data_IF_716081264120
#
_entry.id   IF_716081264120
#
_cell.length_a   1.000
_cell.length_b   1.000
_cell.length_c   1.000
_cell.angle_alpha   90.00
_cell.angle_beta   90.00
_cell.angle_gamma   90.00
#
_symmetry.space_group_name_H-M   'P 1'
#
loop_
_entity.id
_entity.type
_entity.pdbx_description
1 polymer ?
#
# COMPACT_ATOMS: atom_id res chain seq x y z
N UNK A 1 54.24 -35.15 -0.15
CA UNK A 1 53.85 -35.93 -0.93
C UNK A 1 52.62 -34.51 -1.19
N UNK A 2 52.57 -34.47 -2.76
CA UNK A 2 52.10 -33.18 -3.43
C UNK A 2 50.49 -33.44 -2.93
N UNK A 3 49.37 -32.92 -2.89
CA UNK A 3 47.88 -32.78 -2.21
C UNK A 3 47.68 -32.67 -3.75
N UNK A 4 47.17 -33.54 -4.27
CA UNK A 4 46.65 -33.82 -5.32
C UNK A 4 45.69 -32.51 -5.93
N UNK A 5 45.29 -32.14 -6.61
CA UNK A 5 44.31 -31.36 -7.31
C UNK A 5 43.28 -32.10 -7.82
N UNK A 6 42.27 -32.69 -7.39
CA UNK A 6 41.35 -33.71 -7.51
C UNK A 6 40.00 -32.85 -8.13
N UNK A 7 40.32 -32.83 -9.33
CA UNK A 7 39.04 -32.78 -10.24
C UNK A 7 38.17 -31.76 -9.74
N UNK A 8 37.95 -30.50 -9.91
CA UNK A 8 36.60 -29.40 -10.59
C UNK A 8 35.71 -30.06 -11.38
N UNK A 9 34.54 -31.13 -10.70
CA UNK A 9 33.31 -31.56 -11.08
C UNK A 9 32.96 -30.60 -11.86
N UNK A 10 32.04 -30.33 -12.74
CA UNK A 10 30.91 -29.40 -12.75
C UNK A 10 29.84 -29.05 -12.26
N UNK A 11 29.56 -29.77 -10.91
CA UNK A 11 29.18 -29.80 -9.61
C UNK A 11 29.13 -28.38 -9.20
N UNK A 12 30.15 -27.92 -9.32
CA UNK A 12 30.51 -26.72 -8.11
C UNK A 12 29.73 -25.11 -9.04
N UNK A 13 29.88 -24.89 -10.52
CA UNK A 13 28.86 -24.10 -10.97
C UNK A 13 27.63 -24.19 -11.03
N UNK A 14 26.99 -25.52 -11.09
CA UNK A 14 25.80 -26.01 -11.21
C UNK A 14 24.65 -25.16 -9.75
N UNK A 15 25.57 -25.77 -9.05
CA UNK A 15 25.47 -25.45 -7.92
C UNK A 15 25.08 -24.17 -7.55
N UNK A 16 25.69 -22.90 -8.11
CA UNK A 16 26.05 -22.25 -7.46
C UNK A 16 24.71 -20.76 -8.86
N UNK A 17 24.71 -21.60 -9.76
CA UNK A 17 23.38 -21.59 -10.69
C UNK A 17 22.06 -21.42 -9.90
N UNK A 18 21.89 -22.54 -9.54
CA UNK A 18 20.99 -22.82 -8.72
C UNK A 18 20.78 -22.20 -7.69
N UNK A 19 21.71 -21.52 -6.90
CA UNK A 19 21.52 -20.13 -5.60
C UNK A 19 21.13 -19.16 -6.15
N UNK A 20 21.89 -18.74 -7.22
CA UNK A 20 21.63 -17.62 -7.60
C UNK A 20 19.80 -17.31 -7.82
N UNK A 21 19.78 -18.58 -8.83
CA UNK A 21 18.21 -18.85 -9.59
C UNK A 21 17.33 -18.64 -8.23
N UNK A 22 17.49 -19.28 -7.31
CA UNK A 22 16.97 -19.01 -5.98
C UNK A 22 16.74 -17.91 -5.58
N UNK A 23 17.85 -17.26 -5.20
CA UNK A 23 18.61 -15.74 -4.78
C UNK A 23 17.87 -14.68 -5.50
N UNK A 24 17.89 -14.82 -6.91
CA UNK A 24 16.95 -14.23 -7.58
C UNK A 24 15.75 -13.80 -7.52
N UNK A 25 15.06 -15.00 -7.69
CA UNK A 25 13.80 -15.54 -7.61
C UNK A 25 12.96 -14.79 -5.98
N UNK A 26 13.37 -15.03 -4.60
CA UNK A 26 13.15 -14.88 -3.36
C UNK A 26 13.13 -13.35 -3.51
N UNK A 27 14.63 -12.40 -4.22
CA UNK A 27 14.31 -11.21 -4.38
C UNK A 27 13.29 -10.45 -4.97
N UNK A 28 13.03 -11.39 -5.88
CA UNK A 28 11.99 -10.62 -6.79
C UNK A 28 11.04 -10.72 -6.13
N UNK A 29 10.82 -11.80 -5.54
CA UNK A 29 9.22 -12.22 -4.89
C UNK A 29 9.25 -10.82 -3.70
N UNK A 30 10.00 -10.74 -2.81
CA UNK A 30 10.47 -10.01 -2.10
C UNK A 30 9.64 -8.40 -1.94
N UNK A 31 10.84 -8.22 -3.08
CA UNK A 31 10.66 -6.92 -3.71
C UNK A 31 9.16 -6.38 -4.24
N UNK A 32 8.53 -7.34 -5.11
CA UNK A 32 7.44 -7.40 -5.31
C UNK A 32 6.15 -7.20 -4.42
N UNK A 33 6.26 -7.68 -3.20
CA UNK A 33 5.31 -7.63 -2.20
C UNK A 33 5.59 -6.40 -1.63
N UNK A 34 6.87 -6.13 -0.65
CA UNK A 34 7.18 -4.69 -0.12
C UNK A 34 6.79 -3.86 -0.72
N UNK A 35 7.12 -3.65 -2.65
CA UNK A 35 6.58 -2.50 -3.15
C UNK A 35 4.98 -2.46 -3.16
N UNK A 36 4.18 -3.49 -3.80
CA UNK A 36 2.68 -3.28 -3.32
C UNK A 36 2.30 -3.14 -2.00
N UNK A 37 2.49 -3.61 -1.17
CA UNK A 37 1.97 -3.52 0.40
C UNK A 37 2.55 -1.62 0.86
N UNK A 38 3.37 -1.35 0.62
CA UNK A 38 4.12 -0.18 0.50
C UNK A 38 3.17 0.81 -0.38
N UNK A 39 2.67 0.55 -1.86
CA UNK A 39 1.69 1.06 -2.56
C UNK A 39 -0.08 0.83 -1.84
N UNK A 40 -0.07 0.28 -1.30
CA UNK A 40 -1.43 0.27 -0.43
C UNK A 40 -1.41 1.29 -0.09
N UNK A 41 -0.43 0.69 1.14
CA UNK A 41 -0.85 1.81 2.56
C UNK A 41 -0.19 2.85 2.30
N UNK A 42 0.62 3.80 1.95
CA UNK A 42 0.61 4.63 1.17
C UNK A 42 -0.55 6.04 0.48
N UNK A 43 -1.59 4.70 -0.52
CA UNK A 43 -2.59 5.42 -0.82
C UNK A 43 -3.42 5.30 -0.16
N UNK A 44 -3.74 4.32 0.87
CA UNK A 44 -4.63 4.54 2.07
C UNK A 44 -5.08 5.58 3.07
N UNK A 45 -3.08 5.57 3.43
CA UNK A 45 -2.69 6.79 4.39
C UNK A 45 -3.49 8.28 3.56
N UNK A 46 -3.08 7.86 2.50
CA UNK A 46 -3.46 9.58 1.38
C UNK A 46 -4.81 9.86 2.02
N UNK A 47 -5.47 8.65 1.19
CA UNK A 47 -7.61 8.90 0.54
C UNK A 47 -7.47 8.93 2.28
N UNK A 48 -7.43 8.23 3.36
CA UNK A 48 -8.12 8.02 4.60
C UNK A 48 -7.61 9.78 5.30
N UNK A 49 -6.44 9.99 5.21
CA UNK A 49 -6.22 11.33 5.49
C UNK A 49 -6.19 12.52 5.18
N UNK A 50 -7.16 12.65 4.00
CA UNK A 50 -8.38 13.71 3.45
C UNK A 50 -9.28 13.00 3.79
N UNK A 51 -9.99 11.99 3.68
CA UNK A 51 -11.10 11.56 3.45
C UNK A 51 -11.84 11.11 5.04
N UNK A 52 -11.48 10.78 5.94
CA UNK A 52 -11.66 9.83 6.67
C UNK A 52 -11.42 8.71 6.73
N UNK A 53 -11.98 7.18 7.86
CA UNK A 53 -11.82 6.12 6.95
C UNK A 53 -13.36 6.10 6.49
N UNK A 54 -14.70 6.32 7.41
CA UNK A 54 -15.90 6.36 7.12
C UNK A 54 -16.62 7.69 7.29
N UNK A 55 -17.49 8.24 6.61
CA UNK A 55 -17.98 9.18 6.65
C UNK A 55 -19.68 9.05 6.51
N UNK A 56 -20.43 9.64 7.30
CA UNK A 56 -21.76 9.69 8.02
C UNK A 56 -22.37 10.87 7.50
N UNK A 57 -23.15 10.80 6.55
CA UNK A 57 -23.74 12.28 5.99
C UNK A 57 -25.33 12.09 5.74
N UNK A 58 -26.52 12.88 5.75
CA UNK A 58 -27.96 12.48 5.31
C UNK A 58 -28.27 12.12 4.27
N UNK A 59 -29.03 10.66 4.51
CA UNK A 59 -28.99 10.38 3.01
C UNK A 59 -29.87 11.21 1.95
N UNK A 60 -30.19 12.39 2.40
CA UNK A 60 -30.66 13.08 0.90
C UNK A 60 -29.39 14.07 0.44
N UNK A 61 -28.39 13.81 1.13
CA UNK A 61 -27.00 14.70 0.62
C UNK A 61 -26.64 14.31 -1.02
N UNK A 62 -26.43 15.55 -1.54
CA UNK A 62 -25.30 15.35 -2.36
C UNK A 62 -24.61 16.36 -2.69
N UNK A 63 -23.36 16.16 -2.90
CA UNK A 63 -22.33 16.90 -2.32
C UNK A 63 -21.94 17.74 -3.38
N UNK A 64 -22.17 17.37 -4.81
CA UNK A 64 -22.67 18.11 -5.75
C UNK A 64 -23.26 19.38 -5.94
N UNK A 65 -24.92 19.56 -5.48
CA UNK A 65 -25.19 20.16 -5.70
C UNK A 65 -25.53 20.49 -4.59
N UNK A 66 -26.38 20.20 -3.34
CA UNK A 66 -26.40 20.72 -2.29
C UNK A 66 -26.53 19.86 -1.21
N UNK A 67 -25.32 19.98 -0.41
CA UNK A 67 -25.33 19.33 0.76
C UNK A 67 -26.53 19.85 1.37
N UNK A 68 -26.97 18.38 2.02
CA UNK A 68 -28.22 18.41 3.82
C UNK A 68 -27.49 18.51 4.52
N UNK A 69 -27.52 19.19 5.53
CA UNK A 69 -26.67 19.38 6.88
C UNK A 69 -27.50 18.20 8.13
N UNK A 70 -26.55 17.51 8.60
CA UNK A 70 -26.68 16.68 9.84
C UNK A 70 -26.01 17.66 11.24
N UNK A 71 -27.87 17.32 12.31
CA UNK A 71 -27.24 18.11 12.70
C UNK A 71 -26.21 17.28 14.48
N UNK A 72 -25.72 18.34 14.94
CA UNK A 72 -24.52 17.88 15.95
C UNK A 72 -25.24 17.34 17.35
N UNK A 73 -25.49 16.18 17.54
CA UNK A 73 -26.12 15.28 18.72
C UNK A 73 -25.11 15.02 19.05
N UNK A 74 -25.07 15.35 20.75
CA UNK A 74 -24.05 14.98 21.93
C UNK A 74 -24.51 13.71 21.78
N UNK A 75 -25.44 12.70 22.11
CA UNK A 75 -25.97 11.94 22.00
C UNK A 75 -26.01 10.77 21.16
N UNK A 76 -25.81 11.08 19.88
CA UNK A 76 -25.14 10.22 18.77
C UNK A 76 -23.93 10.31 18.39
N UNK A 77 -22.70 10.93 18.78
CA UNK A 77 -21.74 11.68 19.22
C UNK A 77 -20.98 10.58 20.17
N UNK A 78 -21.59 10.51 21.48
CA UNK A 78 -21.51 9.78 22.44
C UNK A 78 -21.18 8.18 21.82
N UNK A 79 -22.13 8.17 21.20
CA UNK A 79 -22.90 6.63 20.76
C UNK A 79 -22.11 6.16 20.04
N UNK A 80 -20.90 6.75 18.54
CA UNK A 80 -20.65 6.92 17.48
C UNK A 80 -18.98 6.18 18.53
N UNK A 81 -18.40 7.55 19.22
CA UNK A 81 -17.49 7.17 20.26
C UNK A 81 -17.21 6.29 21.13
N UNK A 82 -18.20 5.37 21.51
CA UNK A 82 -18.29 4.31 22.63
C UNK A 82 -18.10 2.51 21.60
N UNK A 83 -17.98 2.95 20.44
CA UNK A 83 -18.05 1.68 19.35
C UNK A 83 -16.69 1.71 19.11
N UNK A 84 -16.44 0.27 19.49
CA UNK A 84 -14.95 -0.44 19.16
C UNK A 84 -14.62 -0.49 17.99
N UNK A 85 -13.37 -0.10 18.65
CA UNK A 85 -12.53 1.05 16.59
C UNK A 85 -12.56 2.19 16.48
N UNK A 86 -13.68 2.98 17.07
CA UNK A 86 -13.65 3.96 16.94
C UNK A 86 -12.76 5.02 17.63
N UNK A 87 -11.58 5.66 16.80
CA UNK A 87 -10.45 6.46 17.06
C UNK A 87 -10.86 7.59 17.73
N UNK A 88 -11.43 8.18 16.29
CA UNK A 88 -11.70 9.79 16.63
C UNK A 88 -12.76 10.31 16.02
N UNK A 89 -13.50 10.98 15.89
CA UNK A 89 -14.65 11.58 15.35
C UNK A 89 -14.55 13.05 15.05
N UNK A 90 -14.71 13.82 14.28
CA UNK A 90 -14.64 15.30 13.38
C UNK A 90 -16.15 15.49 12.39
N UNK A 91 -15.63 16.70 12.52
CA UNK A 91 -17.02 17.16 11.27
C UNK A 91 -16.38 17.82 10.26
N UNK A 92 -16.40 17.78 9.21
CA UNK A 92 -16.80 18.66 8.12
C UNK A 92 -18.44 19.41 7.59
N UNK A 93 -17.69 19.98 6.30
CA UNK A 93 -18.66 20.49 5.64
C UNK A 93 -18.02 21.01 4.21
N UNK A 94 -18.66 21.02 2.90
CA UNK A 94 -18.53 21.29 1.79
C UNK A 94 -19.45 22.56 1.04
N UNK A 95 -18.28 22.93 0.45
CA UNK A 95 -19.44 24.14 -0.47
C UNK A 95 -18.75 24.07 -1.96
N UNK A 96 -19.22 24.14 -3.01
CA UNK A 96 -19.10 23.79 -4.44
C UNK A 96 -19.00 25.80 -4.28
N UNK A 97 -17.76 26.05 -5.23
CA UNK A 97 -17.00 27.78 -5.74
C UNK A 97 -16.70 27.29 -6.75
N UNK A 98 -16.37 28.86 -7.55
CA UNK A 98 -15.88 29.02 -8.61
C UNK A 98 -14.65 30.67 -7.93
N UNK A 99 -13.60 29.94 -7.71
CA UNK A 99 -12.36 31.11 -8.18
C UNK A 99 -12.30 32.00 -9.26
N UNK A 100 -11.94 33.18 -9.06
CA UNK A 100 -12.08 34.18 -10.17
C UNK A 100 -10.98 35.15 -10.02
N UNK A 101 -9.61 34.98 -11.04
CA UNK A 101 -8.79 35.96 -11.13
C UNK A 101 -8.60 36.50 -11.99
N UNK A 102 -8.03 37.85 -12.59
CA UNK A 102 -7.97 38.52 -13.66
C UNK A 102 -8.39 37.81 -15.30
N UNK A 103 -7.91 36.62 -15.13
CA UNK A 103 -7.72 35.59 -15.90
C UNK A 103 -7.96 34.34 -16.11
N UNK A 104 -8.37 33.68 -15.29
CA UNK A 104 -9.28 32.72 -15.42
C UNK A 104 -10.26 32.51 -14.12
N UNK A 105 -11.00 31.51 -14.80
CA UNK A 105 -11.89 31.34 -13.89
C UNK A 105 -12.15 29.58 -13.28
N UNK A 106 -11.68 29.25 -12.14
CA UNK A 106 -11.60 28.04 -11.39
C UNK A 106 -12.49 27.14 -10.80
N UNK A 107 -13.15 25.71 -10.92
CA UNK A 107 -14.33 25.32 -9.80
C UNK A 107 -13.37 24.82 -8.85
N UNK A 108 -13.85 24.94 -7.32
CA UNK A 108 -13.40 24.25 -6.16
C UNK A 108 -15.01 23.69 -5.28
N UNK A 109 -13.79 22.89 -4.74
CA UNK A 109 -14.71 22.61 -3.42
C UNK A 109 -13.92 23.40 -2.20
N UNK A 110 -14.65 24.38 -1.69
CA UNK A 110 -14.58 24.81 -0.05
C UNK A 110 -14.82 23.93 1.03
N UNK A 111 -13.78 22.90 1.50
CA UNK A 111 -14.02 22.21 2.57
C UNK A 111 -13.53 22.74 4.02
N UNK A 112 -14.56 22.90 4.78
CA UNK A 112 -14.15 23.70 6.14
C UNK A 112 -14.15 22.46 7.04
N UNK A 113 -13.54 22.70 7.85
CA UNK A 113 -12.96 22.06 9.02
C UNK A 113 -13.00 22.50 9.83
N UNK A 114 -13.37 21.41 11.24
CA UNK A 114 -13.94 21.90 12.87
C UNK A 114 -12.54 22.26 13.45
N UNK A 115 -12.77 22.56 14.59
CA UNK A 115 -11.22 23.05 15.41
C UNK A 115 -10.74 21.33 16.23
N UNK A 116 -11.40 20.90 16.05
CA UNK A 116 -11.03 19.22 16.46
C UNK A 116 -10.58 18.36 15.26
N UNK A 117 -10.29 18.88 14.76
CA UNK A 117 -10.21 18.44 13.19
C UNK A 117 -8.80 17.58 13.12
N UNK A 118 -8.28 16.50 12.99
CA UNK A 118 -6.78 15.90 13.23
C UNK A 118 -6.69 16.20 11.81
N UNK A 119 -5.29 17.92 11.92
CA UNK A 119 -4.76 18.28 10.72
C UNK A 119 -3.70 17.35 10.84
N UNK A 120 -3.08 16.76 11.11
CA UNK A 120 -1.53 15.89 11.17
C UNK A 120 -1.77 15.43 9.55
N UNK A 121 -2.92 15.29 9.35
CA UNK A 121 -2.36 14.68 7.24
C UNK A 121 -1.93 16.20 6.43
N UNK A 122 -2.45 17.20 7.07
CA UNK A 122 -2.22 18.43 5.93
C UNK A 122 -0.99 19.06 6.29
N UNK A 123 -0.65 18.75 7.94
CA UNK A 123 0.59 19.31 7.81
C UNK A 123 1.48 18.38 7.38
N UNK A 124 1.73 17.35 6.89
CA UNK A 124 3.09 16.43 6.77
C UNK A 124 2.94 16.79 5.62
N UNK A 125 1.53 17.11 4.71
CA UNK A 125 1.40 17.44 3.36
C UNK A 125 1.78 19.29 2.63
N UNK A 126 2.03 19.81 3.82
CA UNK A 126 2.16 21.67 3.71
C UNK A 126 3.50 21.62 3.02
N UNK A 127 3.81 22.27 1.95
CA UNK A 127 4.61 22.89 0.82
C UNK A 127 5.26 24.40 1.34
N UNK A 128 4.08 25.18 1.43
CA UNK A 128 4.40 26.55 1.79
C UNK A 128 3.92 27.32 2.93
N UNK A 129 3.99 28.08 3.58
CA UNK A 129 3.18 28.84 4.53
C UNK A 129 3.02 28.62 6.05
N UNK A 130 1.65 28.62 6.61
CA UNK A 130 1.38 27.85 7.79
C UNK A 130 -0.16 26.71 7.75
N UNK A 131 -0.66 26.28 8.17
CA UNK A 131 -1.72 25.64 8.41
C UNK A 131 -2.67 26.44 9.01
N UNK A 132 -3.90 27.05 8.42
CA UNK A 132 -5.03 28.07 9.20
C UNK A 132 -5.28 27.05 10.58
N UNK A 133 -5.14 28.64 11.14
CA UNK A 133 -5.52 28.23 12.74
C UNK A 133 -6.97 28.54 12.96
N UNK A 134 -8.09 27.34 13.52
CA UNK A 134 -9.22 27.70 14.00
C UNK A 134 -9.27 27.44 15.51
N UNK A 135 -9.82 28.61 15.58
CA UNK A 135 -9.86 29.27 16.92
C UNK A 135 -11.48 29.64 17.43
N UNK A 136 -11.96 30.11 18.54
CA UNK A 136 -12.96 30.86 18.63
C UNK A 136 -13.54 32.06 17.84
N UNK A 137 -12.64 32.34 16.79
CA UNK A 137 -13.18 33.64 16.09
C UNK A 137 -12.93 32.74 14.72
N UNK A 138 -13.74 33.21 13.60
CA UNK A 138 -13.99 32.61 12.41
C UNK A 138 -12.76 33.29 11.40
N UNK A 139 -12.02 32.20 10.99
CA UNK A 139 -10.96 32.70 10.09
C UNK A 139 -11.42 32.95 8.54
N UNK A 140 -10.27 33.51 7.67
CA UNK A 140 -10.55 33.98 6.57
C UNK A 140 -9.51 33.43 6.14
N UNK A 141 -8.62 32.44 6.84
CA UNK A 141 -7.77 31.40 6.32
C UNK A 141 -8.39 30.57 5.34
N UNK A 142 -7.30 29.89 4.31
CA UNK A 142 -7.56 29.04 3.86
C UNK A 142 -5.89 28.06 3.22
N UNK A 143 -5.82 26.95 3.11
CA UNK A 143 -4.89 26.04 2.12
C UNK A 143 -5.78 26.17 0.98
N UNK A 144 -4.52 25.85 -0.10
CA UNK A 144 -4.85 25.73 -1.66
C UNK A 144 -4.06 24.71 -1.81
N UNK A 145 -4.02 23.67 -2.79
CA UNK A 145 -2.93 22.54 -3.48
C UNK A 145 -1.91 23.36 -4.05
N UNK A 146 -0.73 22.55 -4.34
CA UNK A 146 -0.36 23.67 -5.11
C UNK A 146 -0.41 23.25 -6.47
N UNK A 147 -1.44 22.72 -7.29
CA UNK A 147 -1.90 22.37 -8.33
C UNK A 147 -3.40 24.24 -8.57
N UNK A 148 -3.47 24.42 -7.74
CA UNK A 148 -4.41 25.51 -7.84
C UNK A 148 -3.41 26.35 -7.47
N UNK A 149 -3.14 26.46 -6.98
CA UNK A 149 -1.73 27.85 -6.63
C UNK A 149 -1.31 27.89 -8.29
N UNK A 150 -0.24 26.97 -8.93
CA UNK A 150 -0.10 26.84 -10.25
C UNK A 150 -0.91 27.37 -11.01
N UNK A 151 -1.86 26.75 -11.70
CA UNK A 151 -2.81 26.95 -12.61
C UNK A 151 -3.33 28.49 -12.34
N UNK A 152 -3.58 29.39 -10.89
CA UNK A 152 -4.20 30.53 -10.72
C UNK A 152 -3.40 31.28 -10.47
N UNK A 153 -2.24 30.96 -10.23
CA UNK A 153 -1.16 32.01 -10.44
C UNK A 153 -1.50 32.73 -8.42
N UNK A 154 -1.69 32.09 -7.43
CA UNK A 154 -1.79 32.42 -6.37
C UNK A 154 -0.98 31.83 -5.18
N UNK A 155 -0.25 32.82 -5.21
CA UNK A 155 1.28 32.65 -3.68
C UNK A 155 0.49 32.80 -2.08
N UNK A 156 1.26 32.19 -0.82
CA UNK A 156 0.67 32.50 0.21
C UNK A 156 0.93 34.09 0.61
N UNK A 157 -0.09 34.61 1.28
CA UNK A 157 -0.60 35.84 1.29
C UNK A 157 -1.39 36.69 0.49
N UNK A 158 -1.69 36.11 -0.56
CA UNK A 158 -2.87 36.21 -1.89
C UNK A 158 -3.67 36.70 -1.20
N UNK A 159 -5.02 37.43 -1.28
CA UNK A 159 -6.34 37.01 -1.25
C UNK A 159 -7.06 36.23 -2.63
N UNK A 160 -7.69 35.24 -2.03
CA UNK A 160 -8.33 34.74 -3.33
C UNK A 160 -9.86 35.20 -3.29
N UNK A 161 -9.88 35.40 -4.57
CA UNK A 161 -11.73 35.83 -4.16
C UNK A 161 -12.61 34.75 -4.63
N UNK A 162 -13.72 33.85 -3.90
CA UNK A 162 -14.14 32.96 -4.67
C UNK A 162 -16.08 33.28 -4.84
N UNK A 163 -16.88 32.51 -5.50
CA UNK A 163 -18.29 32.65 -5.38
C UNK A 163 -18.37 31.68 -5.41
N UNK A 164 -19.54 31.86 -4.50
CA UNK A 164 -20.43 30.57 -4.50
C UNK A 164 -22.06 30.62 -4.35
N UNK A 165 -22.57 29.32 -4.89
CA UNK A 165 -23.74 29.51 -5.43
C UNK A 165 -24.90 29.49 -4.28
N UNK A 166 -25.38 30.80 -3.96
CA UNK A 166 -26.55 30.76 -3.12
C UNK A 166 -28.22 30.32 -3.81
N UNK A 167 -28.94 30.01 -4.18
CA UNK A 167 -30.03 29.84 -4.84
C UNK A 167 -29.77 30.75 -6.46
N UNK A 168 -30.73 31.54 -6.42
CA UNK A 168 -30.67 32.50 -7.14
C UNK A 168 -29.32 33.89 -7.73
N UNK A 169 -28.88 33.91 -6.39
CA UNK A 169 -27.14 34.56 -6.54
C UNK A 169 -26.14 34.00 -6.34
N UNK A 170 -25.22 34.75 -6.10
CA UNK A 170 -23.52 34.22 -5.61
C UNK A 170 -23.30 35.24 -4.77
N UNK A 171 -22.91 34.61 -3.76
CA UNK A 171 -22.28 35.25 -2.57
C UNK A 171 -20.39 35.16 -2.96
N UNK A 172 -19.81 36.40 -2.56
CA UNK A 172 -18.82 36.23 -2.83
C UNK A 172 -17.85 36.68 -1.43
N UNK A 173 -16.66 35.74 -1.23
CA UNK A 173 -16.09 35.90 0.04
C UNK A 173 -14.16 35.81 -0.80
N UNK A 174 -13.88 36.65 0.61
CA UNK A 174 -12.06 36.96 -0.10
C UNK A 174 -11.34 36.09 0.91
N UNK A 175 -10.88 35.24 0.45
CA UNK A 175 -10.28 33.88 1.77
C UNK A 175 -8.30 34.18 1.59
N UNK A 176 -7.64 34.47 2.55
CA UNK A 176 -6.34 34.77 2.63
C UNK A 176 -5.81 33.40 2.16
N UNK A 177 -4.41 33.15 1.36
CA UNK A 177 -4.14 32.07 1.09
C UNK A 177 -3.19 31.81 2.31
N UNK A 178 -2.91 30.73 3.39
CA UNK A 178 -2.29 30.70 4.55
C UNK A 178 -1.16 30.14 4.20
N UNK A 179 -1.37 28.97 3.30
CA UNK A 179 -0.51 27.98 3.16
C UNK A 179 -0.91 26.85 1.61
N UNK A 180 0.21 26.65 1.53
CA UNK A 180 0.05 25.70 0.00
C UNK A 180 0.02 24.25 0.24
N UNK A 181 -0.71 23.36 0.32
CA UNK A 181 -0.50 22.06 0.20
C UNK A 181 -0.32 21.25 -1.31
N UNK A 182 0.44 19.84 -0.75
CA UNK A 182 0.54 18.88 -2.14
C UNK A 182 -0.13 17.57 -1.34
N UNK A 183 -0.88 16.90 -1.65
CA UNK A 183 -1.01 15.46 -1.68
C UNK A 183 -0.67 14.24 -2.61
N UNK A 184 0.06 14.78 -3.91
CA UNK A 184 -0.04 13.74 -5.08
C UNK A 184 -1.28 12.88 -5.73
N UNK A 185 -2.20 13.37 -4.88
CA UNK A 185 -3.79 13.07 -5.15
C UNK A 185 -4.50 13.72 -6.38
N UNK A 186 -4.00 13.71 -7.74
CA UNK A 186 -4.64 14.45 -8.40
C UNK A 186 -6.81 15.18 -8.38
N UNK A 187 -7.03 13.70 -8.02
CA UNK A 187 -8.89 14.76 -7.86
C UNK A 187 -8.60 15.12 -6.76
N UNK A 188 -7.62 14.84 -5.58
CA UNK A 188 -8.51 15.84 -4.87
C UNK A 188 -7.40 17.51 -4.60
N UNK A 189 -5.83 17.46 -5.36
CA UNK A 189 -5.59 18.68 -5.52
C UNK A 189 -5.97 19.67 -6.54
N UNK A 190 -6.76 19.07 -7.38
CA UNK A 190 -7.41 19.54 -8.33
C UNK A 190 -9.16 20.34 -7.78
N UNK A 191 -9.08 20.11 -6.74
CA UNK A 191 -10.71 20.50 -6.62
C UNK A 191 -10.65 21.03 -5.13
N UNK A 192 -10.23 20.89 -3.83
CA UNK A 192 -10.36 21.32 -2.50
C UNK A 192 -9.39 22.45 -2.07
N UNK A 193 -10.31 23.14 -1.63
CA UNK A 193 -9.77 24.47 -1.26
C UNK A 193 -9.83 24.24 0.54
N UNK A 194 -8.91 24.30 1.47
CA UNK A 194 -9.28 23.83 2.51
C UNK A 194 -9.55 25.02 3.60
N UNK A 195 -10.42 25.03 4.66
CA UNK A 195 -10.73 26.18 5.11
C UNK A 195 -11.67 26.22 6.73
N UNK A 196 -12.36 27.14 7.27
CA UNK A 196 -12.96 27.06 8.47
C UNK A 196 -14.45 26.48 8.19
N UNK A 197 -14.65 25.36 9.35
CA UNK A 197 -16.30 24.97 9.14
C UNK A 197 -17.05 26.03 9.14
N UNK A 198 -17.44 27.05 9.54
CA UNK A 198 -18.37 28.34 10.11
C UNK A 198 -18.43 29.15 8.98
N UNK A 199 -17.12 28.81 7.77
CA UNK A 199 -17.17 29.57 6.46
C UNK A 199 -18.14 29.14 5.68
N UNK A 200 -18.45 27.45 5.86
CA UNK A 200 -19.25 26.91 5.64
C UNK A 200 -20.75 27.32 5.74
N UNK A 201 -20.82 26.78 7.40
CA UNK A 201 -21.90 26.76 7.34
C UNK A 201 -22.61 28.41 6.99
N UNK A 202 -21.86 29.06 7.67
CA UNK A 202 -22.32 31.07 6.98
C UNK A 202 -23.09 30.70 5.25
N UNK A 203 -22.10 30.15 4.87
CA UNK A 203 -22.64 29.86 3.13
C UNK A 203 -24.05 28.91 2.38
N UNK A 204 -23.86 28.54 3.53
CA UNK A 204 -25.25 27.72 3.18
C UNK A 204 -26.51 28.11 4.20
N UNK A 205 -26.34 28.92 4.89
CA UNK A 205 -26.78 30.05 5.64
C UNK A 205 -27.63 28.48 6.95
N UNK A 206 -26.26 27.96 7.58
CA UNK A 206 -26.80 27.09 8.39
C UNK A 206 -26.57 27.65 9.81
N UNK A 207 -26.87 26.80 10.95
CA UNK A 207 -26.11 27.54 12.18
C UNK A 207 -25.44 26.58 12.50
N UNK A 208 -24.90 27.35 13.98
CA UNK A 208 -23.46 26.62 14.69
C UNK A 208 -23.52 25.17 14.97
N UNK A 209 -25.14 24.51 14.64
CA UNK A 209 -25.30 22.91 15.24
C UNK A 209 -25.85 22.17 13.99
N UNK A 210 -25.21 22.92 12.79
CA UNK A 210 -25.34 21.94 11.30
C UNK A 210 -24.06 21.66 10.89
N UNK A 211 -24.11 20.44 10.24
CA UNK A 211 -22.47 20.36 9.80
C UNK A 211 -23.10 19.51 8.56
N UNK A 212 -22.12 19.02 7.71
CA UNK A 212 -22.11 18.69 6.43
C UNK A 212 -22.36 16.92 6.76
N UNK A 213 -21.67 16.58 7.66
CA UNK A 213 -21.71 15.53 8.12
C UNK A 213 -20.44 15.40 9.31
N UNK A 214 -20.25 13.72 9.26
CA UNK A 214 -18.86 12.97 10.47
C UNK A 214 -18.41 12.38 9.60
N UNK A 215 -17.13 12.54 10.39
CA UNK A 215 -16.05 11.97 9.73
C UNK A 215 -15.11 11.13 11.04
N UNK A 216 -15.33 9.75 10.54
CA UNK A 216 -14.68 8.81 11.85
C UNK A 216 -13.39 7.72 11.12
N UNK A 217 -12.56 8.06 11.78
CA UNK A 217 -11.10 7.59 12.13
C UNK A 217 -10.95 6.30 12.82
N UNK A 218 -10.71 4.99 11.95
CA UNK A 218 -10.58 3.78 12.75
C UNK A 218 -9.39 3.60 13.71
N UNK A 219 -8.65 2.46 14.18
CA UNK A 219 -8.00 2.32 14.77
C UNK A 219 -6.67 1.35 13.75
N UNK A 220 -8.28 0.67 13.01
CA UNK A 220 -7.05 -0.64 12.48
C UNK A 220 -8.13 -0.99 10.97
N UNK A 221 -7.64 -0.50 9.60
CA UNK A 221 -8.13 -0.48 8.71
C UNK A 221 -8.84 -2.05 8.24
N UNK A 222 -8.18 -2.97 9.13
CA UNK A 222 -8.37 -4.26 8.28
C UNK A 222 -9.76 -4.68 9.14
N UNK A 223 -10.19 -3.98 10.12
CA UNK A 223 -11.78 -3.90 10.57
C UNK A 223 -12.53 -3.23 10.27
N UNK A 224 -12.26 -2.19 8.99
CA UNK A 224 -12.95 -1.26 8.53
C UNK A 224 -14.81 -1.70 8.56
N UNK A 225 -14.93 -2.89 7.50
CA UNK A 225 -16.03 -3.26 7.40
C UNK A 225 -16.73 -3.33 8.99
N UNK A 226 -16.15 -4.05 9.72
CA UNK A 226 -16.84 -4.95 10.97
C UNK A 226 -17.41 -3.23 12.00
N UNK A 227 -15.98 -2.74 12.05
CA UNK A 227 -16.41 -1.12 12.12
C UNK A 227 -17.52 -0.07 12.15
N UNK A 228 -17.98 -0.21 10.59
CA UNK A 228 -18.66 0.31 9.88
C UNK A 228 -20.13 -0.73 10.09
N UNK A 229 -20.30 -1.96 10.01
CA UNK A 229 -21.82 -2.73 10.53
C UNK A 229 -21.89 -2.22 11.97
N UNK A 230 -20.82 -1.50 12.75
CA UNK A 230 -21.46 -1.31 14.36
C UNK A 230 -21.50 -0.19 14.20
N UNK A 231 -20.81 0.88 13.72
CA UNK A 231 -21.40 2.23 13.67
C UNK A 231 -22.56 2.78 12.59
N UNK A 232 -23.01 1.86 12.08
CA UNK A 232 -24.84 1.64 11.39
C UNK A 232 -25.44 1.17 11.87
N UNK A 233 -24.98 0.53 12.85
CA UNK A 233 -25.98 -0.01 14.28
C UNK A 233 -26.71 1.00 15.39
N UNK A 234 -26.01 2.10 15.42
CA UNK A 234 -26.16 3.14 15.94
C UNK A 234 -26.57 4.63 15.54
N UNK A 235 -26.60 4.49 14.56
CA UNK A 235 -26.97 5.51 13.45
C UNK A 235 -28.50 5.34 13.58
N UNK A 236 -29.40 6.86 13.36
CA UNK A 236 -30.74 6.95 12.73
C UNK A 236 -30.97 6.65 11.41
N UNK A 237 -31.92 5.98 11.22
CA UNK A 237 -32.42 5.74 9.85
C UNK A 237 -32.19 6.99 8.71
N UNK A 238 -32.10 7.82 9.14
CA UNK A 238 -31.94 9.34 7.94
C UNK A 238 -30.46 9.28 7.37
N UNK A 239 -29.29 8.32 8.28
CA UNK A 239 -28.37 9.11 7.98
C UNK A 239 -27.41 8.05 7.22
N UNK A 240 -27.01 8.09 6.37
CA UNK A 240 -26.03 7.27 4.93
C UNK A 240 -24.52 7.11 5.89
N UNK A 241 -24.32 6.23 5.84
CA UNK A 241 -22.73 5.22 5.74
C UNK A 241 -22.22 5.30 5.07
N UNK A 242 -21.13 5.74 4.65
CA UNK A 242 -20.13 5.12 3.43
C UNK A 242 -18.81 4.93 3.87
N UNK A 243 -18.12 3.84 3.64
CA UNK A 243 -16.68 3.59 3.73
C UNK A 243 -15.52 4.18 3.04
N UNK A 244 -15.17 4.72 3.11
CA UNK A 244 -13.59 4.93 2.31
C UNK A 244 -13.08 4.44 1.22
N UNK A 245 -13.52 3.13 0.75
CA UNK A 245 -13.74 2.10 -0.72
C UNK A 245 -14.60 2.14 -0.98
N UNK A 246 -16.10 2.40 -0.34
CA UNK A 246 -17.27 3.02 -1.17
C UNK A 246 -17.16 4.19 -2.19
N UNK A 247 -16.55 4.98 -1.14
CA UNK A 247 -16.53 6.27 -1.56
C UNK A 247 -15.43 6.86 -2.91
N UNK A 248 -14.46 5.91 -2.73
CA UNK A 248 -13.45 5.69 -3.92
C UNK A 248 -13.20 4.32 -4.99
N UNK A 249 -14.29 3.73 -5.50
CA UNK A 249 -14.46 2.33 -5.67
C UNK A 249 -13.25 2.00 -6.92
N UNK A 250 -13.23 2.79 -7.68
CA UNK A 250 -12.07 2.98 -8.87
C UNK A 250 -10.62 3.23 -8.50
N UNK A 251 -10.26 3.16 -7.04
CA UNK A 251 -8.91 3.37 -6.91
C UNK A 251 -8.78 2.12 -6.31
N UNK A 252 -10.10 1.73 -5.17
CA UNK A 252 -9.18 0.30 -4.39
C UNK A 252 -9.79 -0.75 -5.55
N UNK A 253 -10.38 -0.97 -6.37
CA UNK A 253 -10.54 -1.94 -7.31
C UNK A 253 -9.08 -1.99 -8.24
N UNK A 254 -8.40 -0.75 -8.75
CA UNK A 254 -7.37 -0.85 -9.43
C UNK A 254 -6.05 -1.22 -7.92
N UNK A 255 -6.18 -1.12 -6.56
CA UNK A 255 -5.33 -2.42 -5.86
C UNK A 255 -5.43 -3.48 -5.61
N UNK A 256 -6.77 -3.70 -5.79
CA UNK A 256 -7.16 -5.15 -5.74
C UNK A 256 -6.71 -5.86 -7.07
N UNK A 257 -6.73 -5.14 -8.08
CA UNK A 257 -5.90 -5.83 -9.16
C UNK A 257 -4.24 -5.96 -9.06
N UNK A 258 -3.99 -5.00 -8.30
CA UNK A 258 -2.25 -5.53 -7.97
C UNK A 258 -2.13 -6.50 -7.47
N UNK A 259 -3.04 -6.55 -6.70
CA UNK A 259 -3.21 -8.04 -5.56
C UNK A 259 -2.75 -9.15 -6.40
N UNK A 260 -3.63 -9.00 -7.40
CA UNK A 260 -4.09 -10.03 -8.18
C UNK A 260 -2.75 -10.80 -8.92
N UNK A 261 -2.24 -9.53 -9.57
CA UNK A 261 -0.68 -9.48 -10.74
C UNK A 261 -0.01 -9.90 -9.57
N UNK A 262 0.49 -9.62 -8.34
CA UNK A 262 1.24 -10.30 -7.59
C UNK A 262 0.74 -11.58 -7.14
N UNK A 263 0.00 -12.00 -7.06
CA UNK A 263 0.06 -13.53 -6.92
C UNK A 263 0.20 -14.23 -7.98
N UNK A 264 0.28 -13.87 -9.46
CA UNK A 264 0.19 -14.89 -10.28
C UNK A 264 2.16 -14.74 -10.42
N UNK A 265 2.64 -13.18 -9.83
CA UNK A 265 4.20 -13.42 -9.86
C UNK A 265 4.60 -14.21 -9.34
N UNK A 266 4.48 -14.22 -7.63
CA UNK A 266 4.73 -15.20 -6.82
C UNK A 266 4.56 -16.54 -7.23
N UNK A 267 3.58 -17.01 -7.87
CA UNK A 267 3.47 -18.15 -8.49
C UNK A 267 4.49 -18.87 -9.39
N UNK A 268 4.40 -17.52 -10.51
CA UNK A 268 5.75 -17.73 -11.16
C UNK A 268 6.75 -17.78 -11.00
N UNK A 269 7.35 -17.19 -10.26
CA UNK A 269 8.80 -16.87 -9.71
C UNK A 269 9.08 -18.44 -8.59
N UNK A 270 7.70 -18.95 -8.31
CA UNK A 270 7.85 -20.51 -6.97
C UNK A 270 8.05 -21.37 -8.40
N UNK A 271 7.47 -21.21 -9.34
CA UNK A 271 8.10 -22.16 -10.17
C UNK A 271 9.29 -22.29 -10.93
N UNK A 272 9.82 -21.08 -11.20
CA UNK A 272 10.94 -21.01 -11.71
C UNK A 272 12.39 -21.39 -10.38
N UNK A 273 12.03 -21.29 -9.70
CA UNK A 273 13.11 -21.60 -8.17
C UNK A 273 12.63 -23.40 -8.22
N UNK A 274 11.66 -23.93 -8.21
CA UNK A 274 11.60 -25.20 -8.39
C UNK A 274 12.12 -25.66 -9.57
N UNK A 275 11.85 -25.64 -10.21
CA UNK A 275 12.56 -25.88 -11.75
C UNK A 275 13.96 -26.22 -11.33
N UNK A 276 14.49 -24.77 -11.50
CA UNK A 276 15.83 -24.53 -10.98
C UNK A 276 16.57 -25.42 -9.92
N UNK A 277 16.16 -25.47 -8.68
CA UNK A 277 16.38 -26.87 -7.81
C UNK A 277 15.99 -28.40 -8.18
N UNK A 278 14.98 -28.68 -9.30
CA UNK A 278 14.57 -29.82 -9.81
C UNK A 278 16.05 -30.55 -10.43
N UNK A 279 16.58 -28.72 -11.85
CA UNK A 279 17.24 -29.24 -12.53
C UNK A 279 18.54 -29.63 -11.81
N UNK A 280 19.03 -28.69 -11.07
CA UNK A 280 19.89 -28.88 -10.15
C UNK A 280 20.53 -30.60 -9.26
N UNK A 281 19.39 -31.00 -8.66
CA UNK A 281 19.55 -32.26 -8.38
C UNK A 281 19.57 -33.08 -8.86
N UNK A 282 18.96 -33.35 -10.25
CA UNK A 282 18.84 -34.09 -11.25
C UNK A 282 20.46 -34.49 -11.86
N UNK A 283 21.04 -32.97 -11.90
CA UNK A 283 22.60 -33.04 -12.90
C UNK A 283 23.73 -33.53 -11.50
N UNK A 284 23.41 -33.36 -10.51
CA UNK A 284 24.02 -34.14 -9.04
C UNK A 284 23.91 -35.00 -9.49
N UNK A 285 22.58 -35.68 -9.17
CA UNK A 285 22.71 -37.09 -9.02
C UNK A 285 23.12 -37.97 -10.53
N UNK A 286 23.23 -37.53 -11.84
CA UNK A 286 23.71 -38.29 -12.96
C UNK A 286 25.05 -37.85 -12.50
N UNK A 287 25.95 -36.98 -12.39
CA UNK A 287 27.39 -36.75 -12.05
C UNK A 287 28.14 -37.39 -11.19
N UNK A 288 27.02 -37.41 -9.88
CA UNK A 288 27.73 -39.01 -8.57
C UNK A 288 26.94 -39.92 -8.95
N UNK A 289 26.35 -39.85 -10.05
CA UNK A 289 25.85 -41.89 -10.45
C UNK A 289 26.78 -43.44 -9.61
N UNK A 290 28.23 -42.93 -10.12
CA UNK A 290 29.18 -43.81 -9.71
C UNK A 290 29.15 -43.87 -8.33
N UNK A 291 29.26 -42.60 -7.25
CA UNK A 291 29.75 -42.62 -6.20
C UNK A 291 28.07 -43.72 -5.81
N UNK A 292 27.11 -43.00 -5.75
CA UNK A 292 25.92 -43.82 -5.70
C UNK A 292 25.88 -45.31 -5.58
N UNK A 293 26.33 -45.67 -6.82
CA UNK A 293 26.70 -47.38 -7.42
C UNK A 293 26.84 -47.76 -6.41
N UNK A 294 28.51 -47.00 -5.74
CA UNK A 294 29.59 -47.73 -4.90
C UNK A 294 29.02 -48.09 -3.44
N UNK A 295 27.95 -46.84 -2.96
CA UNK A 295 27.43 -46.84 -2.01
C UNK A 295 26.72 -48.05 -1.36
N UNK A 296 25.61 -47.84 -2.95
CA UNK A 296 24.63 -49.28 -2.65
C UNK A 296 25.27 -50.42 -2.78
N UNK A 297 26.71 -50.80 -3.15
CA UNK A 297 27.10 -52.00 -3.83
C UNK A 297 27.83 -52.43 -1.96
N UNK A 298 27.84 -51.28 -1.03
CA UNK A 298 28.31 -51.26 0.12
C UNK A 298 27.16 -51.40 1.31
N UNK A 299 26.29 -51.86 0.57
CA UNK A 299 24.78 -51.71 1.37
C UNK A 299 24.51 -50.57 1.89
N UNK A 300 24.49 -49.60 1.17
CA UNK A 300 23.43 -48.11 1.58
C UNK A 300 22.14 -48.90 1.01
N UNK A 301 21.08 -47.62 2.04
CA UNK A 301 19.68 -48.31 1.41
C UNK A 301 19.26 -46.97 0.97
N UNK A 302 18.61 -46.98 -0.12
CA UNK A 302 17.81 -46.24 -1.00
C UNK A 302 17.28 -44.93 -0.21
N UNK A 303 17.02 -44.99 1.06
CA UNK A 303 16.58 -43.65 1.70
C UNK A 303 17.55 -43.10 2.48
N UNK A 304 18.80 -43.78 3.28
CA UNK A 304 20.19 -43.08 3.48
C UNK A 304 20.48 -42.43 2.12
N UNK A 305 20.63 -43.11 0.94
CA UNK A 305 21.03 -41.81 -0.15
C UNK A 305 20.26 -40.83 -0.53
N UNK A 306 18.85 -41.09 -0.92
CA UNK A 306 18.38 -40.18 -0.88
C UNK A 306 18.23 -39.04 0.20
N UNK A 307 18.26 -39.60 1.51
CA UNK A 307 18.64 -38.51 2.65
C UNK A 307 19.36 -37.73 2.33
N UNK A 308 20.81 -38.06 1.87
CA UNK A 308 22.05 -37.14 2.00
C UNK A 308 21.81 -36.17 0.34
N UNK A 309 20.98 -36.12 -0.40
CA UNK A 309 21.25 -35.72 -1.75
C UNK A 309 19.74 -34.50 -0.98
N UNK A 310 18.97 -34.73 -0.50
CA UNK A 310 17.80 -33.94 0.09
C UNK A 310 18.57 -32.77 0.76
N UNK A 311 19.32 -33.41 2.08
CA UNK A 311 20.15 -32.43 2.88
C UNK A 311 20.99 -31.89 2.05
N UNK A 312 21.72 -32.11 1.10
CA UNK A 312 22.90 -30.85 0.04
C UNK A 312 21.60 -29.95 -0.22
N UNK A 313 21.09 -30.49 -1.01
CA UNK A 313 19.57 -29.55 -2.02
C UNK A 313 19.11 -28.35 -0.92
N UNK A 314 18.58 -29.16 -0.08
CA UNK A 314 17.93 -28.29 1.21
C UNK A 314 18.64 -27.06 1.78
N UNK A 315 20.24 -27.27 1.94
CA UNK A 315 21.27 -26.52 1.88
C UNK A 315 21.44 -25.37 1.01
N UNK A 316 21.49 -25.98 -0.32
CA UNK A 316 21.58 -24.88 -1.22
C UNK A 316 20.24 -23.72 -1.11
N UNK A 317 19.08 -24.72 -1.15
CA UNK A 317 17.88 -23.74 -0.91
C UNK A 317 17.93 -22.68 0.30
N UNK A 318 18.23 -22.78 1.32
CA UNK A 318 18.64 -21.96 2.54
C UNK A 318 19.56 -21.26 2.38
N UNK A 319 21.23 -21.44 2.09
CA UNK A 319 21.79 -20.61 0.80
C UNK A 319 21.04 -19.22 -0.71
N UNK A 320 20.50 -19.91 -0.92
CA UNK A 320 19.96 -18.76 -2.00
C UNK A 320 18.84 -18.14 -1.41
N UNK A 321 18.14 -18.52 -0.22
CA UNK A 321 16.82 -17.89 0.11
C UNK A 321 17.73 -16.66 1.20
N UNK A 322 19.06 -16.84 1.78
CA UNK A 322 19.60 -16.14 2.59
C UNK A 322 20.24 -14.76 1.96
N UNK A 323 20.82 -15.31 0.89
CA UNK A 323 21.82 -14.73 0.10
C UNK A 323 20.18 -13.41 -0.76
N UNK A 324 19.13 -14.09 -1.11
CA UNK A 324 18.18 -13.40 -1.59
C UNK A 324 17.02 -12.40 -0.41
N UNK A 325 17.01 -12.88 0.45
CA UNK A 325 16.58 -12.14 1.49
C UNK A 325 18.02 -10.89 1.93
N UNK A 326 18.73 -11.08 1.99
CA UNK A 326 20.01 -10.42 2.23
C UNK A 326 20.24 -9.05 1.07
N UNK A 327 19.78 -9.54 -0.20
CA UNK A 327 19.97 -8.84 -1.56
C UNK A 327 18.71 -8.23 -1.60
N UNK A 328 17.15 -8.87 -1.42
CA UNK A 328 16.08 -7.54 -0.70
C UNK A 328 16.19 -6.66 -0.43
N UNK A 329 16.55 -7.47 1.52
CA UNK A 329 16.67 -6.23 2.26
C UNK A 329 17.51 -4.74 1.54
N UNK A 330 18.45 -4.94 1.11
CA UNK A 330 20.19 -3.58 1.05
C UNK A 330 18.87 -3.15 -0.16
N UNK A 331 18.05 -3.70 -0.98
CA UNK A 331 17.59 -2.55 -1.95
C UNK A 331 16.31 -2.03 -1.43
N UNK A 332 15.36 -2.63 -0.89
CA UNK A 332 14.44 -2.21 -0.17
C UNK A 332 15.03 -0.85 0.93
N UNK A 333 15.77 -1.42 1.83
CA UNK A 333 16.32 -0.32 2.75
C UNK A 333 16.90 1.13 1.42
N UNK A 334 17.69 0.64 0.38
CA UNK A 334 18.09 1.81 -0.35
C UNK A 334 17.03 2.73 -0.91
N UNK A 335 16.05 1.66 -1.07
CA UNK A 335 14.73 2.80 -2.01
C UNK A 335 14.22 3.35 -0.94
N UNK A 336 14.31 3.16 0.30
CA UNK A 336 13.49 3.60 1.39
C UNK A 336 13.97 4.99 1.75
N UNK A 337 15.48 4.61 2.07
CA UNK A 337 16.23 5.98 2.51
C UNK A 337 16.56 6.90 1.26
N UNK A 338 16.79 6.72 -0.25
CA UNK A 338 17.32 7.47 -0.69
C UNK A 338 15.88 8.07 -2.10
N UNK A 339 14.89 6.94 -2.34
CA UNK A 339 14.10 7.52 -2.83
C UNK A 339 14.58 7.27 -4.62
N UNK A 340 15.87 6.20 -4.83
CA UNK A 340 16.22 5.94 -5.87
C UNK A 340 15.78 5.81 -7.22
N UNK A 341 14.34 5.24 -7.03
CA UNK A 341 13.12 5.35 -8.29
C UNK A 341 12.57 6.15 -7.98
N UNK A 342 11.94 7.22 -8.60
CA UNK A 342 10.78 8.37 -8.73
C UNK A 342 9.78 7.65 -9.73
N UNK A 343 9.07 8.15 -9.51
CA UNK A 343 7.23 8.28 -10.04
C UNK A 343 6.81 9.41 -10.65
N UNK A 344 5.67 9.46 -11.61
CA UNK A 344 5.32 10.58 -11.97
C UNK A 344 4.54 10.99 -10.89
N UNK A 345 3.79 11.77 -10.52
CA UNK A 345 2.77 12.01 -9.49
C UNK A 345 1.52 12.01 -9.81
N UNK A 346 1.77 12.69 -11.39
CA UNK A 346 0.26 12.97 -11.99
C UNK A 346 -0.35 11.40 -12.52
N UNK A 347 0.69 10.11 -12.68
CA UNK A 347 -0.08 8.86 -13.10
C UNK A 347 0.27 7.87 -12.40
N UNK A 348 0.57 8.41 -11.06
CA UNK A 348 1.08 7.43 -9.77
C UNK A 348 -0.01 7.63 -8.58
N UNK A 349 -0.11 9.12 -8.41
CA UNK A 349 -0.20 9.41 -7.35
C UNK A 349 0.35 9.79 -6.18
N UNK A 350 1.94 9.69 -6.64
CA UNK A 350 3.18 9.40 -5.80
C UNK A 350 4.62 9.93 -5.92
N UNK A 351 5.35 10.58 -5.79
CA UNK A 351 6.65 11.35 -6.54
C UNK A 351 7.69 9.55 -6.12
N UNK A 352 7.28 9.28 -5.61
CA UNK A 352 8.55 7.53 -5.46
C UNK A 352 7.90 6.63 -5.02
N UNK A 353 8.87 5.67 -5.60
CA UNK A 353 8.12 3.77 -5.44
C UNK A 353 8.34 3.65 -3.65
N UNK A 354 7.01 3.68 -2.97
CA UNK A 354 6.95 3.47 -1.45
C UNK A 354 7.30 1.96 -1.28
N UNK A 355 7.97 1.15 0.02
CA UNK A 355 7.89 -0.05 0.27
C UNK A 355 7.99 0.07 1.70
N UNK A 356 7.28 -0.88 2.28
CA UNK A 356 6.89 -1.37 2.98
C UNK A 356 7.67 -2.62 3.67
N UNK A 357 8.40 -2.35 4.88
CA UNK A 357 9.51 -3.78 5.51
C UNK A 357 9.15 -3.87 6.31
N UNK A 358 8.28 -5.37 6.26
CA UNK A 358 7.70 -5.79 7.11
C UNK A 358 8.36 -7.53 7.14
N UNK A 359 8.85 -7.48 8.76
CA UNK A 359 9.32 -8.45 8.68
C UNK A 359 8.78 -9.73 8.09
N UNK A 360 7.00 -9.84 8.78
CA UNK A 360 6.04 -10.70 8.70
C UNK A 360 6.67 -11.19 6.72
N UNK A 361 6.32 -10.57 6.14
CA UNK A 361 6.21 -10.85 4.56
C UNK A 361 7.65 -11.52 4.19
N UNK A 362 9.41 -11.09 5.02
CA UNK A 362 10.31 -11.45 4.33
C UNK A 362 9.78 -13.12 4.57
N UNK A 363 9.63 -13.46 5.97
CA UNK A 363 10.04 -14.51 6.89
C UNK A 363 8.52 -15.67 6.00
N UNK A 364 7.70 -15.12 5.67
CA UNK A 364 6.38 -15.92 5.05
C UNK A 364 6.82 -16.23 3.35
N UNK A 365 7.00 -15.81 2.59
CA UNK A 365 7.86 -15.77 1.32
C UNK A 365 8.97 -16.56 1.64
N UNK A 366 10.32 -16.33 2.52
CA UNK A 366 10.94 -17.48 2.10
C UNK A 366 10.95 -19.00 2.79
N UNK A 367 9.62 -19.33 3.72
CA UNK A 367 9.12 -19.97 4.39
C UNK A 367 8.21 -20.92 2.95
N UNK A 368 7.33 -20.00 2.41
CA UNK A 368 6.68 -20.40 1.37
C UNK A 368 7.90 -21.28 0.29
N UNK A 369 8.41 -20.31 -0.30
CA UNK A 369 9.70 -20.88 -1.00
C UNK A 369 10.48 -21.80 -0.77
N UNK A 370 10.89 -22.04 0.26
CA UNK A 370 11.23 -23.42 1.25
C UNK A 370 10.33 -24.59 0.42
N UNK A 371 9.25 -24.46 0.82
CA UNK A 371 8.20 -25.53 0.87
C UNK A 371 7.82 -25.54 -0.30
N UNK A 372 7.67 -24.88 -1.37
CA UNK A 372 7.65 -25.11 -2.71
C UNK A 372 8.78 -25.95 -3.35
N UNK A 373 9.88 -25.34 -2.92
CA UNK A 373 11.46 -26.31 -3.17
C UNK A 373 11.67 -27.42 -2.70
N UNK A 374 11.53 -27.71 -1.55
CA UNK A 374 11.31 -28.99 -0.94
C UNK A 374 10.21 -29.82 -1.43
N UNK A 375 9.09 -29.39 -1.86
CA UNK A 375 7.71 -30.52 -2.74
C UNK A 375 8.72 -30.62 -3.92
N UNK A 376 9.36 -29.72 -4.52
CA UNK A 376 9.79 -30.19 -5.81
C UNK A 376 10.42 -31.01 -6.11
N UNK A 377 11.59 -30.95 -5.02
CA UNK A 377 12.18 -32.35 -4.88
C UNK A 377 11.87 -33.74 -4.64
N UNK A 378 10.81 -33.71 -4.35
CA UNK A 378 10.11 -35.11 -4.12
C UNK A 378 10.02 -35.68 -5.28
N UNK A 379 9.85 -35.11 -6.56
CA UNK A 379 9.94 -35.82 -8.02
C UNK A 379 11.79 -36.45 -8.50
N UNK A 380 12.79 -35.70 -8.42
CA UNK A 380 13.79 -36.08 -8.43
C UNK A 380 14.37 -37.47 -7.74
N UNK A 381 14.30 -36.56 -6.40
CA UNK A 381 13.92 -37.77 -5.53
C UNK A 381 13.95 -39.37 -5.31
N UNK A 382 12.71 -38.89 -5.99
CA UNK A 382 12.18 -41.03 -6.11
C UNK A 382 13.07 -41.09 -7.62
N UNK A 383 13.30 -40.86 -8.04
CA UNK A 383 13.91 -41.51 -9.51
C UNK A 383 15.76 -41.93 -8.85
N UNK A 384 16.39 -41.74 -7.68
CA UNK A 384 17.80 -41.98 -7.14
C UNK A 384 16.86 -43.40 -6.97
N UNK A 385 16.16 -44.24 -6.84
CA UNK A 385 15.63 -45.28 -6.16
C UNK A 385 16.02 -46.14 -7.42
N UNK A 386 15.33 -45.55 -8.63
CA UNK A 386 15.43 -46.55 -9.76
C UNK A 386 16.72 -47.01 -10.52
N UNK A 387 17.88 -46.46 -9.71
CA UNK A 387 19.33 -46.27 -10.19
C UNK A 387 20.18 -47.61 -10.07
N UNK A 388 19.87 -48.56 -11.24
CA UNK A 388 20.61 -49.81 -10.68
C UNK A 388 22.06 -49.95 -10.07
N UNK A 389 22.85 -50.33 -9.42
CA UNK A 389 24.44 -50.70 -9.11
C UNK A 389 25.29 -51.04 -10.54
N UNK A 390 24.48 -52.30 -11.15
CA UNK A 390 25.16 -53.35 -12.07
C UNK A 390 25.22 -52.29 -13.30
N UNK A 391 24.43 -51.11 -13.73
CA UNK A 391 24.54 -50.39 -14.51
C UNK A 391 25.34 -49.18 -15.18
N UNK A 392 25.81 -48.96 -13.42
CA UNK A 392 26.24 -47.82 -13.48
C UNK A 392 28.10 -47.87 -13.32
N UNK A 393 28.50 -49.19 -12.79
CA UNK A 393 29.64 -49.53 -12.78
C UNK A 393 30.39 -50.42 -14.10
N UNK A 394 29.14 -50.62 -15.59
CA UNK A 394 29.30 -51.11 -16.41
C UNK A 394 29.91 -50.22 -17.69
N UNK A 395 29.91 -48.69 -17.34
CA UNK A 395 29.61 -47.31 -18.54
C UNK A 395 30.78 -46.84 -18.08
N UNK A 396 31.84 -47.57 -18.98
CA UNK A 396 33.07 -46.92 -19.58
C UNK A 396 32.24 -46.28 -20.99
#
# INVERSE_FOLDING_TARGET
>A
MPRSKDGGGFSGPLSVIAVISIALGVTVMVMAVSILSGFQREITDKVVGFGSHLTVSNYASNPLYQETPVSVDSTLITNIKSVRGVRHLQFFATKGGMVKTQEQIYGIMLRGLSENYDTTFFANCLVEGKLPYFSEKVSNDVLISKTISSRMHLAVGDKMRTYFWAGDTYRSRAFTISGIYNTDLTEFDELYVIGDLRQVQRLNDWDSTMVGGYEILVDDFSRLDATAFDVLGVLPYNYSLQTIVEAHPALFSWLDLLNSNIVLILFIMGLVCAVAIVSALLIMIFEKGRTIGILKAMGATNASVRRIFLLKASRLILEGIFIGDAISLVLCYVQQHWTVVKLDAASYSMSYVPVDLNATTFVAISVATLAVCLLALLLPAAYISHISPAKTIKSE
#
